data_IF_955516153006
#
_entry.id   IF_955516153006
#
_cell.length_a   1.000
_cell.length_b   1.000
_cell.length_c   1.000
_cell.angle_alpha   90.00
_cell.angle_beta   90.00
_cell.angle_gamma   90.00
#
_symmetry.space_group_name_H-M   'P 1'
#
loop_
_entity.id
_entity.type
_entity.pdbx_description
1 polymer ?
#
# COMPACT_ATOMS: atom_id res chain seq x y z
N UNK A 1 19.28 -19.58 -18.40
CA UNK A 1 17.58 -19.48 -18.51
C UNK A 1 17.67 -18.11 -19.45
N UNK A 2 16.85 -18.82 -20.70
CA UNK A 2 16.51 -17.61 -21.44
C UNK A 2 15.14 -17.22 -21.15
N UNK A 3 14.94 -16.28 -21.46
CA UNK A 3 13.67 -15.05 -21.25
C UNK A 3 12.42 -15.53 -22.20
N UNK A 4 11.28 -15.50 -21.65
CA UNK A 4 10.27 -15.81 -22.63
C UNK A 4 9.46 -14.32 -23.29
N UNK A 5 9.31 -14.47 -24.07
CA UNK A 5 8.87 -13.46 -24.71
C UNK A 5 7.46 -13.05 -24.82
N UNK A 6 7.19 -11.99 -24.46
CA UNK A 6 5.72 -11.62 -24.24
C UNK A 6 4.25 -11.32 -25.10
N UNK A 7 3.52 -12.14 -25.06
CA UNK A 7 2.42 -12.20 -26.12
C UNK A 7 1.56 -10.27 -26.61
N UNK A 8 1.85 -10.29 -27.37
CA UNK A 8 1.11 -9.12 -27.90
C UNK A 8 -0.82 -9.47 -28.00
N UNK A 9 -1.63 -9.11 -27.01
CA UNK A 9 -2.97 -9.05 -28.08
C UNK A 9 -3.49 -8.16 -28.61
N UNK A 10 -3.36 -8.19 -30.25
CA UNK A 10 -4.01 -7.62 -30.87
C UNK A 10 -5.83 -7.05 -30.60
N UNK A 11 -5.83 -5.74 -30.37
CA UNK A 11 -7.35 -5.44 -30.22
C UNK A 11 -7.59 -5.28 -31.23
N UNK A 12 -8.89 -5.94 -31.83
CA UNK A 12 -9.58 -5.60 -33.23
C UNK A 12 -10.68 -4.74 -33.11
N UNK A 13 -10.44 -3.35 -33.48
CA UNK A 13 -11.72 -2.39 -33.56
C UNK A 13 -12.55 -2.60 -34.55
N UNK A 14 -14.38 -2.37 -34.59
CA UNK A 14 -15.09 -2.64 -35.32
C UNK A 14 -15.31 -1.57 -35.98
N UNK A 15 -15.85 -1.63 -37.47
CA UNK A 15 -15.47 -0.26 -38.42
C UNK A 15 -16.54 0.47 -38.33
N UNK A 16 -16.50 1.77 -38.51
CA UNK A 16 -17.78 2.80 -38.04
C UNK A 16 -18.91 3.16 -39.28
N UNK A 17 -19.90 3.13 -38.99
CA UNK A 17 -21.17 3.40 -39.81
C UNK A 17 -20.68 4.34 -41.04
N UNK A 18 -19.56 5.37 -41.20
CA UNK A 18 -19.59 6.00 -42.20
C UNK A 18 -18.88 4.92 -43.28
N UNK A 19 -17.99 3.97 -42.99
CA UNK A 19 -17.32 2.92 -44.32
C UNK A 19 -18.60 2.25 -44.25
N UNK A 20 -19.70 1.78 -43.66
CA UNK A 20 -20.71 0.77 -44.16
C UNK A 20 -21.99 1.62 -45.16
N UNK A 21 -21.85 2.25 -45.43
CA UNK A 21 -22.35 3.75 -46.20
C UNK A 21 -21.77 3.90 -47.26
N UNK A 22 -20.52 3.85 -47.81
CA UNK A 22 -19.43 3.79 -49.08
C UNK A 22 -19.45 2.75 -49.31
N UNK A 23 -19.88 1.35 -48.95
CA UNK A 23 -20.01 -0.05 -49.37
C UNK A 23 -21.09 -0.07 -50.40
N UNK A 24 -22.14 0.22 -49.99
CA UNK A 24 -23.71 0.49 -50.50
C UNK A 24 -24.33 1.26 -51.54
N UNK A 25 -23.05 2.39 -52.03
CA UNK A 25 -22.74 2.67 -53.16
C UNK A 25 -22.95 2.91 -54.76
N UNK A 26 -22.01 0.92 -54.52
CA UNK A 26 -21.70 0.51 -55.97
C UNK A 26 -23.14 -0.44 -56.06
N UNK A 27 -24.31 -0.25 -56.83
CA UNK A 27 -25.00 -1.17 -57.48
C UNK A 27 -25.31 -0.48 -59.02
N UNK A 28 -24.02 -1.00 -59.73
CA UNK A 28 -24.67 -0.75 -61.10
C UNK A 28 -24.11 -2.15 -61.24
N UNK A 29 -25.08 -3.21 -62.11
CA UNK A 29 -25.59 -4.46 -62.23
C UNK A 29 -24.79 -4.82 -63.26
N UNK A 30 -23.86 -6.40 -63.25
CA UNK A 30 -23.39 -6.99 -64.36
C UNK A 30 -23.75 -8.03 -64.14
N UNK A 31 -24.22 -9.13 -64.81
CA UNK A 31 -24.88 -10.27 -64.94
C UNK A 31 -24.05 -11.37 -64.17
N UNK A 32 -24.20 -12.05 -63.19
CA UNK A 32 -23.84 -13.25 -62.11
C UNK A 32 -22.86 -14.05 -62.82
N UNK A 33 -21.51 -13.20 -62.94
CA UNK A 33 -20.39 -14.29 -63.33
C UNK A 33 -20.33 -15.09 -61.63
N UNK A 34 -20.44 -16.52 -62.07
CA UNK A 34 -19.78 -17.62 -60.91
C UNK A 34 -18.53 -17.18 -60.13
N UNK A 35 -18.88 -16.32 -59.19
CA UNK A 35 -17.95 -16.41 -58.09
C UNK A 35 -17.32 -17.18 -57.61
N UNK A 36 -18.09 -18.46 -57.21
CA UNK A 36 -17.32 -19.72 -56.75
C UNK A 36 -15.89 -20.13 -57.38
N UNK A 37 -15.74 -19.79 -58.77
CA UNK A 37 -14.38 -20.39 -59.54
C UNK A 37 -13.55 -19.70 -59.42
N UNK A 38 -13.85 -18.10 -59.06
CA UNK A 38 -12.46 -16.87 -59.15
C UNK A 38 -11.63 -16.58 -57.66
N UNK A 39 -12.11 -17.74 -56.81
CA UNK A 39 -11.33 -17.21 -55.46
C UNK A 39 -10.88 -18.60 -55.26
N UNK A 40 -10.85 -19.74 -55.99
CA UNK A 40 -10.09 -20.95 -55.91
C UNK A 40 -8.71 -20.74 -56.61
N UNK A 41 -7.97 -19.41 -57.39
CA UNK A 41 -7.29 -19.09 -57.96
C UNK A 41 -6.09 -17.73 -57.60
N UNK A 42 -6.71 -17.56 -56.19
CA UNK A 42 -6.07 -16.44 -56.00
C UNK A 42 -5.42 -17.46 -54.55
N UNK A 43 -4.05 -17.49 -54.92
CA UNK A 43 -2.91 -17.31 -53.63
C UNK A 43 -2.98 -17.26 -52.76
N UNK A 44 -3.27 -17.65 -51.74
CA UNK A 44 -2.98 -17.06 -50.27
C UNK A 44 -2.14 -16.20 -50.19
N UNK A 45 -0.60 -16.10 -50.45
CA UNK A 45 0.30 -15.02 -50.57
C UNK A 45 -0.26 -13.82 -51.14
N UNK A 46 -0.74 -13.77 -52.48
CA UNK A 46 -1.80 -12.19 -52.90
C UNK A 46 -2.05 -11.45 -52.01
N UNK A 47 -3.12 -12.22 -50.37
CA UNK A 47 -3.91 -11.61 -49.49
C UNK A 47 -3.12 -11.08 -48.50
N UNK A 48 -1.88 -11.34 -48.67
CA UNK A 48 -0.91 -10.81 -47.50
C UNK A 48 -0.40 -9.65 -47.79
N UNK A 49 -0.73 -8.07 -47.09
CA UNK A 49 -0.13 -6.95 -47.18
C UNK A 49 1.31 -7.13 -47.21
N UNK A 50 1.74 -7.00 -48.49
CA UNK A 50 3.63 -7.05 -48.71
C UNK A 50 3.84 -5.09 -48.45
N UNK A 51 2.95 -4.39 -47.76
CA UNK A 51 2.77 -3.20 -46.73
C UNK A 51 3.37 -3.49 -45.56
N UNK A 52 4.63 -2.86 -45.37
CA UNK A 52 5.09 -3.24 -43.95
C UNK A 52 4.16 -2.27 -42.93
N UNK A 53 3.52 -3.51 -42.24
CA UNK A 53 2.44 -2.68 -41.43
C UNK A 53 3.54 -1.08 -40.36
N UNK A 54 3.30 -0.50 -40.68
CA UNK A 54 4.00 0.76 -40.11
C UNK A 54 3.05 0.66 -38.82
N UNK A 55 3.69 0.50 -37.36
CA UNK A 55 3.00 0.48 -36.68
C UNK A 55 1.83 1.63 -36.41
N UNK A 56 1.29 1.85 -36.44
CA UNK A 56 -0.11 3.00 -36.09
C UNK A 56 0.54 3.69 -34.76
N UNK A 57 1.72 4.74 -34.87
CA UNK A 57 2.27 5.49 -33.75
C UNK A 57 1.39 6.99 -33.91
N UNK A 58 0.39 6.70 -32.68
CA UNK A 58 -0.41 8.07 -32.85
C UNK A 58 0.43 9.19 -32.11
N UNK A 59 -0.11 10.22 -33.13
CA UNK A 59 1.14 11.58 -33.40
C UNK A 59 0.70 12.47 -31.69
N UNK A 60 1.64 12.53 -30.98
CA UNK A 60 1.65 13.18 -29.81
C UNK A 60 1.57 14.16 -29.96
N UNK A 61 0.36 14.87 -29.16
CA UNK A 61 -0.56 15.85 -29.38
C UNK A 61 0.35 17.13 -28.08
N UNK A 62 1.49 17.39 -28.93
CA UNK A 62 2.26 18.37 -28.28
C UNK A 62 1.61 20.06 -28.55
N UNK A 63 1.51 20.68 -27.33
CA UNK A 63 1.06 22.13 -27.38
C UNK A 63 1.89 22.67 -28.18
N UNK A 64 1.40 23.85 -28.82
CA UNK A 64 1.96 25.17 -29.78
C UNK A 64 3.18 26.11 -28.65
N UNK A 65 2.45 25.89 -27.93
CA UNK A 65 3.54 26.06 -27.06
C UNK A 65 3.40 26.05 -25.63
N UNK A 66 4.55 25.26 -25.35
CA UNK A 66 4.78 24.06 -24.25
C UNK A 66 4.86 24.96 -22.86
N UNK A 67 4.50 24.60 -21.84
CA UNK A 67 4.80 25.34 -20.35
C UNK A 67 5.94 25.39 -19.92
N UNK A 68 6.75 25.64 -20.10
CA UNK A 68 8.50 25.50 -19.84
C UNK A 68 8.51 25.31 -18.08
N UNK A 69 8.08 24.20 -17.16
CA UNK A 69 8.27 24.10 -16.01
C UNK A 69 9.37 24.18 -15.73
N UNK A 70 10.37 24.20 -15.75
CA UNK A 70 12.45 23.91 -15.94
C UNK A 70 12.39 25.52 -15.33
N UNK A 71 11.90 26.27 -15.79
CA UNK A 71 11.87 27.83 -15.83
C UNK A 71 11.77 28.65 -14.44
N UNK A 72 10.64 27.59 -13.71
CA UNK A 72 9.89 27.82 -12.83
C UNK A 72 10.96 27.79 -11.33
N UNK A 73 11.28 28.78 -10.33
CA UNK A 73 11.74 28.48 -9.25
C UNK A 73 11.64 27.40 -8.60
N UNK A 74 12.56 26.64 -7.88
CA UNK A 74 12.61 25.61 -7.31
C UNK A 74 11.69 25.20 -6.34
N UNK A 75 11.11 26.01 -5.36
CA UNK A 75 10.41 26.32 -4.83
C UNK A 75 8.75 26.17 -5.27
N UNK A 76 8.48 27.07 -6.66
CA UNK A 76 7.36 26.68 -6.35
C UNK A 76 7.49 24.91 -7.45
N UNK A 77 8.45 24.79 -8.55
CA UNK A 77 8.33 23.35 -8.81
C UNK A 77 8.07 22.40 -7.20
N UNK A 78 8.78 22.52 -6.34
CA UNK A 78 8.60 21.57 -5.58
C UNK A 78 6.78 22.52 -4.69
N UNK A 79 6.34 23.13 -4.66
CA UNK A 79 4.53 23.32 -4.67
C UNK A 79 4.10 22.51 -5.50
N UNK A 80 4.20 22.38 -6.59
CA UNK A 80 3.54 21.39 -8.06
C UNK A 80 3.67 20.24 -7.56
N UNK A 81 4.83 19.97 -7.13
CA UNK A 81 4.75 17.98 -6.73
C UNK A 81 4.19 17.85 -5.32
N UNK A 82 3.95 19.01 -4.48
CA UNK A 82 3.14 18.84 -3.66
C UNK A 82 1.43 18.45 -4.35
N UNK A 83 0.95 19.46 -5.06
CA UNK A 83 -0.42 19.64 -5.47
C UNK A 83 -0.38 17.71 -5.98
N UNK A 84 0.51 17.60 -7.37
CA UNK A 84 0.56 16.06 -7.77
C UNK A 84 0.49 15.26 -7.38
N UNK A 85 1.17 14.87 -5.94
CA UNK A 85 1.46 14.06 -4.93
C UNK A 85 -0.16 13.51 -3.73
N UNK A 86 -0.57 14.80 -4.05
CA UNK A 86 -1.51 15.20 -3.35
C UNK A 86 -2.64 14.27 -3.63
N UNK A 87 -3.17 13.47 -2.58
CA UNK A 87 -4.44 12.35 -2.75
C UNK A 87 -5.42 12.59 -2.37
N UNK A 88 -6.65 12.61 -2.23
CA UNK A 88 -7.68 12.99 -1.92
C UNK A 88 -8.32 11.75 -0.73
N UNK A 89 -7.45 10.91 -1.41
CA UNK A 89 -8.26 9.51 -0.53
C UNK A 89 -7.32 9.47 1.32
N UNK A 90 -7.44 9.87 1.41
CA UNK A 90 -6.13 9.96 2.59
C UNK A 90 -7.04 10.11 3.98
N UNK A 91 -7.82 9.00 4.18
CA UNK A 91 -8.59 8.16 5.47
C UNK A 91 -7.93 7.77 6.23
N UNK A 92 -7.12 6.45 6.08
CA UNK A 92 -6.05 6.01 6.80
C UNK A 92 -4.54 6.55 6.42
N UNK A 93 -3.95 6.67 7.63
CA UNK A 93 -2.61 7.73 7.32
C UNK A 93 -1.39 7.63 6.43
N UNK A 94 -1.10 8.63 5.61
CA UNK A 94 0.23 8.42 5.01
C UNK A 94 1.04 7.62 5.28
N UNK A 95 1.00 6.36 5.09
CA UNK A 95 2.33 5.30 5.65
C UNK A 95 2.06 4.24 4.43
N UNK A 96 3.12 4.20 3.74
CA UNK A 96 3.30 3.52 2.66
C UNK A 96 3.99 2.18 3.26
N UNK A 97 3.61 0.89 1.98
CA UNK A 97 3.34 -0.24 2.25
C UNK A 97 3.23 -1.34 1.25
N UNK A 98 3.35 -2.72 1.12
CA UNK A 98 3.03 -3.43 0.23
C UNK A 98 1.39 -3.35 -0.29
N UNK A 99 0.76 -3.15 0.22
CA UNK A 99 -0.50 -3.00 0.14
C UNK A 99 -0.98 -2.74 -1.46
N UNK A 100 -1.94 -3.54 -1.52
CA UNK A 100 -2.39 -3.61 -3.36
C UNK A 100 -2.71 -2.18 -3.92
N UNK A 101 -3.79 -1.28 -2.95
CA UNK A 101 -3.95 -0.35 -3.39
C UNK A 101 -2.64 0.44 -3.37
N UNK A 102 -1.87 0.83 -2.96
CA UNK A 102 -0.37 1.67 -2.98
C UNK A 102 0.41 1.86 -4.12
N UNK A 103 0.00 0.15 -4.98
CA UNK A 103 0.58 0.89 -6.52
C UNK A 103 -0.75 1.36 -7.42
N UNK A 104 -1.37 0.58 -7.52
CA UNK A 104 -2.35 1.52 -8.08
C UNK A 104 -2.65 3.01 -8.26
N UNK A 105 -2.37 3.26 -6.86
CA UNK A 105 -2.52 4.99 -6.82
C UNK A 105 -1.07 5.25 -7.07
N UNK A 106 0.05 4.83 -6.62
CA UNK A 106 1.25 5.64 -6.72
C UNK A 106 2.05 4.97 -8.19
N UNK A 107 1.80 4.50 -8.65
CA UNK A 107 2.58 3.62 -9.72
C UNK A 107 2.74 4.38 -11.04
N UNK A 108 1.01 5.03 -11.49
CA UNK A 108 1.44 5.82 -12.57
C UNK A 108 2.40 7.58 -12.27
N UNK A 109 1.94 7.61 -11.31
CA UNK A 109 2.05 9.41 -10.65
C UNK A 109 3.85 8.95 -10.39
N UNK A 110 4.89 8.01 -10.13
CA UNK A 110 5.66 7.57 -10.16
C UNK A 110 6.12 8.03 -11.53
N UNK A 111 5.91 7.54 -12.83
CA UNK A 111 6.85 8.16 -13.71
C UNK A 111 7.40 9.41 -14.21
N UNK A 112 6.77 10.62 -13.25
CA UNK A 112 7.18 11.94 -13.70
C UNK A 112 8.94 11.84 -13.07
N UNK A 113 9.71 10.84 -12.26
CA UNK A 113 10.34 10.59 -11.87
C UNK A 113 11.51 10.00 -12.95
N UNK A 114 11.19 10.01 -14.34
CA UNK A 114 11.83 9.50 -15.23
C UNK A 114 12.16 10.73 -16.54
N UNK A 115 11.67 11.61 -16.22
CA UNK A 115 11.58 12.50 -17.33
C UNK A 115 12.85 13.29 -17.41
N UNK A 116 13.42 13.87 -16.38
CA UNK A 116 15.10 14.28 -16.58
C UNK A 116 15.48 14.35 -15.44
N UNK A 117 16.64 14.70 -15.23
CA UNK A 117 17.75 14.49 -14.04
C UNK A 117 17.24 15.28 -12.68
N UNK A 118 16.87 16.62 -12.93
CA UNK A 118 16.58 17.76 -11.82
C UNK A 118 15.09 17.02 -11.62
N UNK A 119 14.38 17.00 -12.29
CA UNK A 119 12.91 16.57 -11.70
C UNK A 119 13.15 14.87 -11.11
N UNK A 120 14.24 14.41 -11.40
CA UNK A 120 13.91 12.76 -10.80
C UNK A 120 14.54 13.17 -9.42
N UNK A 121 15.61 13.92 -9.27
CA UNK A 121 16.07 14.52 -7.66
C UNK A 121 15.27 15.29 -7.00
N UNK A 122 14.63 16.12 -7.26
CA UNK A 122 13.17 17.19 -6.99
C UNK A 122 11.91 15.73 -6.33
N UNK A 123 11.38 15.20 -7.41
CA UNK A 123 10.18 14.93 -7.25
C UNK A 123 10.54 13.38 -6.07
N UNK A 124 11.97 12.70 -6.17
CA UNK A 124 12.04 11.58 -5.23
C UNK A 124 12.10 12.03 -4.49
N UNK A 125 13.18 13.35 -3.83
CA UNK A 125 13.43 13.80 -2.47
C UNK A 125 11.68 13.92 -1.97
N UNK A 126 10.97 15.12 -2.72
CA UNK A 126 9.34 14.98 -2.28
C UNK A 126 9.35 14.00 -2.22
N UNK A 127 8.56 13.10 -2.93
CA UNK A 127 7.69 11.93 -2.50
C UNK A 127 8.18 11.27 -1.46
N UNK A 128 9.78 11.37 -1.22
CA UNK A 128 10.38 10.12 -0.16
C UNK A 128 10.06 10.73 1.64
N UNK A 129 10.24 12.05 1.46
CA UNK A 129 10.61 13.07 2.73
C UNK A 129 9.42 13.49 3.00
N UNK A 130 8.16 13.10 2.13
CA UNK A 130 7.20 13.54 3.28
C UNK A 130 5.98 13.22 3.85
N UNK A 131 6.58 11.51 3.33
CA UNK A 131 5.68 10.15 3.39
C UNK A 131 6.56 9.27 4.42
N UNK A 132 5.26 9.17 5.24
CA UNK A 132 5.89 7.59 5.92
C UNK A 132 6.03 6.64 5.22
N UNK A 133 7.16 5.36 5.84
CA UNK A 133 7.33 3.81 5.33
C UNK A 133 6.91 2.95 6.17
N UNK A 134 6.11 2.34 5.93
CA UNK A 134 6.21 1.16 6.92
C UNK A 134 6.93 -0.03 6.95
N UNK A 135 7.75 -0.35 7.98
CA UNK A 135 8.70 -1.51 8.02
C UNK A 135 8.85 -2.82 7.72
N UNK A 136 7.35 -3.24 8.36
CA UNK A 136 6.60 -4.53 8.11
C UNK A 136 5.17 -4.00 7.59
N UNK A 137 5.09 -5.37 6.73
CA UNK A 137 3.56 -4.93 5.85
C UNK A 137 2.45 -5.84 6.65
N UNK A 138 1.60 -5.13 6.71
CA UNK A 138 0.71 -5.57 7.27
C UNK A 138 -0.61 -6.16 6.86
N UNK A 139 -0.74 -5.44 5.70
CA UNK A 139 -1.84 -6.15 5.04
C UNK A 139 -2.30 -7.64 4.57
N UNK A 140 -3.15 -8.06 4.86
CA UNK A 140 -3.30 -9.89 4.71
C UNK A 140 -2.79 -10.66 3.31
N UNK A 141 -2.50 -11.67 3.76
CA UNK A 141 -2.00 -12.50 2.46
C UNK A 141 -0.92 -12.78 2.53
N UNK A 142 -0.33 -12.17 1.27
CA UNK A 142 1.13 -12.74 -0.09
C UNK A 142 2.30 -12.03 1.23
N UNK A 143 1.70 -10.57 1.46
CA UNK A 143 2.57 -9.48 1.63
C UNK A 143 2.70 -9.38 3.45
N UNK A 144 1.80 -10.00 3.85
CA UNK A 144 2.12 -10.02 5.39
C UNK A 144 3.44 -11.31 6.18
N UNK A 145 3.56 -11.81 5.39
CA UNK A 145 4.74 -13.06 5.76
C UNK A 145 5.66 -12.84 4.44
N UNK A 146 5.96 -11.40 3.36
CA UNK A 146 6.97 -11.46 3.31
C UNK A 146 8.43 -11.59 4.11
N UNK A 147 9.77 -11.77 3.07
CA UNK A 147 11.09 -11.45 4.42
C UNK A 147 11.54 -10.45 3.17
N UNK A 148 11.25 -9.34 2.61
CA UNK A 148 11.41 -8.43 1.45
C UNK A 148 10.04 -6.98 1.67
N UNK A 149 9.99 -6.60 3.08
CA UNK A 149 8.81 -5.46 3.10
C UNK A 149 9.25 -4.50 2.03
N UNK A 150 8.61 -3.66 1.63
CA UNK A 150 8.41 -2.56 0.70
C UNK A 150 9.94 -1.57 1.11
N UNK A 151 9.86 -1.10 2.39
CA UNK A 151 11.74 -1.00 2.48
C UNK A 151 12.66 -1.29 2.16
N UNK A 152 13.24 -2.63 2.34
CA UNK A 152 13.77 -3.52 1.70
C UNK A 152 13.88 -3.46 0.21
N UNK A 153 12.71 -2.92 -0.67
CA UNK A 153 12.71 -3.09 -1.74
C UNK A 153 13.32 -1.40 -2.37
N UNK A 154 13.38 -0.21 -2.06
CA UNK A 154 13.54 0.99 -1.93
C UNK A 154 14.72 1.13 -1.97
N UNK A 155 15.81 1.91 -2.94
CA UNK A 155 16.78 1.77 -3.41
C UNK A 155 17.66 2.16 -2.41
N UNK A 156 19.01 2.26 -2.03
CA UNK A 156 19.37 3.01 -0.94
C UNK A 156 19.63 4.61 -1.20
N UNK A 157 19.35 5.69 -2.10
CA UNK A 157 19.28 7.07 -2.33
C UNK A 157 17.70 7.25 -2.04
N UNK A 158 16.84 6.33 -2.53
CA UNK A 158 15.50 6.84 -1.88
C UNK A 158 15.15 6.34 -0.36
N UNK A 159 16.04 5.41 0.77
CA UNK A 159 15.78 5.03 1.88
C UNK A 159 16.46 6.53 2.82
N UNK A 160 17.94 7.36 1.75
CA UNK A 160 18.15 8.69 2.62
C UNK A 160 17.25 9.35 2.52
N UNK A 161 16.08 9.34 1.84
CA UNK A 161 15.13 10.61 1.80
C UNK A 161 14.14 10.68 2.89
N UNK A 162 14.29 9.27 3.26
CA UNK A 162 13.17 9.25 4.35
C UNK A 162 13.33 10.40 5.67
N UNK A 163 12.33 10.82 6.13
CA UNK A 163 12.50 11.66 7.19
C UNK A 163 11.56 10.86 8.66
N UNK A 164 10.61 9.98 8.31
CA UNK A 164 9.83 9.27 9.01
C UNK A 164 9.78 7.84 8.64
N UNK A 165 9.65 7.15 9.79
CA UNK A 165 9.03 5.94 9.43
C UNK A 165 8.12 5.31 10.27
N UNK A 166 7.23 4.11 9.95
CA UNK A 166 6.39 3.53 10.66
C UNK A 166 6.68 2.43 11.32
N UNK A 167 6.53 2.01 12.48
CA UNK A 167 6.48 0.69 13.00
C UNK A 167 4.82 0.28 13.57
N UNK A 168 4.21 -0.66 12.82
CA UNK A 168 2.77 -0.91 13.35
C UNK A 168 2.59 -2.54 14.01
N UNK A 169 2.40 -2.19 15.02
CA UNK A 169 2.35 -3.37 16.37
C UNK A 169 0.63 -3.94 16.42
N UNK A 170 0.86 -5.58 16.46
CA UNK A 170 -0.93 -6.21 16.64
C UNK A 170 -1.00 -6.99 15.81
N UNK A 171 -0.67 -6.81 14.24
CA UNK A 171 -0.80 -7.76 13.29
C UNK A 171 -0.23 -8.65 13.62
N UNK A 172 -0.89 -10.14 13.85
CA UNK A 172 -0.06 -11.45 14.12
C UNK A 172 0.73 -11.73 15.39
N UNK A 173 -0.31 -11.08 16.62
CA UNK A 173 -0.08 -10.91 17.65
C UNK A 173 0.28 -12.53 18.20
N UNK A 174 -0.60 -13.58 17.83
CA UNK A 174 -0.42 -15.17 18.26
C UNK A 174 0.82 -15.72 17.58
N UNK A 175 1.29 -15.20 16.47
CA UNK A 175 2.01 -15.77 15.72
C UNK A 175 3.14 -15.09 14.89
N UNK A 176 3.66 -13.92 15.34
CA UNK A 176 4.21 -13.09 14.48
C UNK A 176 5.08 -13.56 13.32
N UNK A 177 4.97 -12.52 12.20
CA UNK A 177 5.63 -13.29 10.77
C UNK A 177 6.66 -13.40 11.21
N UNK A 178 7.20 -14.62 10.46
CA UNK A 178 8.86 -15.11 10.44
C UNK A 178 9.91 -13.96 9.95
N UNK A 179 8.96 -13.34 8.94
CA UNK A 179 9.49 -11.67 8.08
C UNK A 179 10.07 -10.62 9.01
N UNK A 180 9.57 -10.52 9.82
CA UNK A 180 9.29 -9.76 10.73
C UNK A 180 10.60 -9.73 11.79
N UNK A 181 11.65 -9.13 11.17
CA UNK A 181 13.63 -9.66 11.95
C UNK A 181 14.19 -8.09 11.35
N UNK A 182 14.47 -7.40 12.40
CA UNK A 182 15.55 -6.46 12.06
C UNK A 182 16.72 -7.18 11.36
N UNK A 183 17.01 -6.99 10.42
CA UNK A 183 18.69 -7.45 9.77
C UNK A 183 18.83 -5.97 8.58
N UNK A 184 20.36 -6.76 8.20
CA UNK A 184 21.15 -5.52 7.21
C UNK A 184 20.54 -5.28 5.84
N UNK A 185 19.33 -6.79 5.82
CA UNK A 185 18.52 -6.63 4.28
C UNK A 185 17.47 -5.56 4.25
N UNK A 186 17.11 -5.21 5.66
CA UNK A 186 15.92 -4.36 5.55
C UNK A 186 16.35 -2.95 5.40
N UNK A 187 17.70 -3.11 5.36
CA UNK A 187 18.60 -1.74 4.90
C UNK A 187 18.29 -0.48 5.94
N UNK A 188 17.81 -0.48 7.22
CA UNK A 188 17.83 0.32 8.23
C UNK A 188 19.37 1.66 7.97
N UNK A 189 20.16 1.41 8.02
CA UNK A 189 21.45 1.78 7.67
C UNK A 189 21.54 2.62 6.85
N UNK A 190 20.75 2.85 5.71
CA UNK A 190 21.02 3.65 4.28
C UNK A 190 19.57 4.95 5.19
N UNK A 191 18.73 4.68 6.22
CA UNK A 191 17.36 5.66 6.24
C UNK A 191 18.27 7.28 7.54
N UNK A 192 19.19 7.53 6.60
CA UNK A 192 19.98 7.89 7.44
C UNK A 192 19.88 9.48 7.61
N UNK A 193 18.30 10.21 7.02
CA UNK A 193 17.73 11.45 7.61
C UNK A 193 16.39 10.83 8.46
N UNK A 194 16.12 9.98 8.88
CA UNK A 194 14.97 9.42 9.39
C UNK A 194 15.38 10.47 10.96
N UNK A 195 14.55 10.98 11.24
CA UNK A 195 14.53 11.68 12.71
C UNK A 195 13.51 10.97 13.87
N UNK A 196 12.48 10.39 13.01
CA UNK A 196 11.36 10.20 14.00
C UNK A 196 10.65 9.02 13.36
N UNK A 197 10.13 8.05 14.45
CA UNK A 197 9.74 6.34 14.26
C UNK A 197 8.27 6.41 14.42
N UNK A 198 7.56 6.29 14.14
CA UNK A 198 6.14 6.38 14.45
C UNK A 198 5.82 4.86 14.97
N UNK A 199 4.95 4.72 16.35
CA UNK A 199 5.39 3.21 16.50
C UNK A 199 3.47 3.45 16.60
N UNK A 200 2.76 2.83 15.60
CA UNK A 200 1.39 2.46 16.16
C UNK A 200 0.71 1.38 16.64
N UNK A 201 0.32 1.42 17.58
CA UNK A 201 -0.64 0.17 18.31
C UNK A 201 -1.77 -0.40 18.19
N UNK A 202 -1.86 -1.22 17.43
CA UNK A 202 -3.43 -1.71 16.90
C UNK A 202 -4.12 -2.79 17.76
N UNK A 203 -3.65 -3.17 18.37
CA UNK A 203 -3.96 -4.22 19.71
C UNK A 203 -2.93 -4.41 20.84
N UNK A 204 -3.36 -4.53 21.71
CA UNK A 204 -2.51 -5.07 23.32
C UNK A 204 -2.84 -6.45 23.42
N UNK A 205 -2.33 -7.29 22.75
CA UNK A 205 -2.74 -8.95 24.27
C UNK A 205 -2.12 -8.97 25.21
N UNK A 206 -1.92 -7.72 25.81
CA UNK A 206 -1.74 -7.85 27.18
C UNK A 206 -2.91 -8.08 27.87
N UNK A 207 -3.92 -7.50 27.15
CA UNK A 207 -5.22 -7.21 28.35
C UNK A 207 -6.14 -8.38 28.30
N UNK A 208 -6.34 -8.57 29.41
CA UNK A 208 -7.09 -9.94 29.85
C UNK A 208 -8.48 -10.64 29.02
N UNK A 209 -9.01 -9.94 28.23
CA UNK A 209 -9.97 -10.37 27.24
C UNK A 209 -9.36 -11.36 26.34
N UNK A 210 -8.02 -11.74 25.84
CA UNK A 210 -7.19 -12.35 25.45
C UNK A 210 -6.61 -13.55 26.31
N UNK A 211 -7.18 -14.11 27.64
CA UNK A 211 -6.56 -14.99 28.01
C UNK A 211 -7.29 -16.13 27.40
N UNK A 212 -6.31 -17.08 27.21
CA UNK A 212 -6.61 -18.33 26.78
C UNK A 212 -6.09 -18.54 25.22
N UNK A 213 -5.94 -17.35 24.89
CA UNK A 213 -5.93 -17.13 23.15
C UNK A 213 -4.35 -16.62 22.64
N UNK A 214 -3.45 -16.11 23.78
CA UNK A 214 -1.94 -16.03 23.88
C UNK A 214 -1.24 -17.04 23.96
N UNK A 215 -0.44 -17.06 23.10
CA UNK A 215 0.45 -18.05 23.06
C UNK A 215 1.26 -18.25 24.34
N UNK A 216 1.77 -17.64 24.90
CA UNK A 216 2.85 -17.01 26.31
C UNK A 216 2.13 -16.12 26.96
N UNK A 217 2.43 -15.68 28.19
CA UNK A 217 2.22 -14.15 28.69
C UNK A 217 3.75 -13.81 28.72
N UNK A 218 3.67 -11.94 28.06
CA UNK A 218 4.36 -11.48 27.76
C UNK A 218 5.38 -11.86 26.19
N UNK A 219 5.20 -13.03 25.77
CA UNK A 219 6.34 -13.12 24.68
C UNK A 219 5.81 -12.01 23.33
N UNK A 220 4.54 -11.69 23.18
CA UNK A 220 4.58 -10.69 22.01
C UNK A 220 4.83 -8.81 22.77
N UNK A 221 4.76 -8.54 23.61
CA UNK A 221 5.28 -7.50 24.34
C UNK A 221 6.60 -7.12 24.50
N UNK A 222 7.31 -9.07 24.46
CA UNK A 222 8.91 -9.17 24.61
C UNK A 222 9.57 -8.81 23.25
N UNK A 223 8.34 -9.42 22.28
CA UNK A 223 9.06 -9.26 20.37
C UNK A 223 8.75 -7.56 20.28
N UNK A 224 7.56 -7.32 20.76
CA UNK A 224 7.86 -5.59 19.93
C UNK A 224 9.02 -5.03 20.90
N UNK A 225 9.17 -5.01 21.80
CA UNK A 225 10.55 -4.32 22.76
C UNK A 225 11.63 -4.90 22.06
N UNK A 226 11.90 -5.88 21.85
CA UNK A 226 12.68 -6.56 20.72
C UNK A 226 13.14 -5.82 19.44
N UNK A 227 11.67 -5.66 18.75
CA UNK A 227 12.06 -5.02 18.10
C UNK A 227 12.60 -3.64 17.27
N UNK A 228 11.78 -3.40 18.28
CA UNK A 228 11.93 -1.56 18.76
C UNK A 228 13.16 -0.95 19.05
N UNK A 229 13.82 -2.23 20.21
CA UNK A 229 15.31 -2.10 20.30
C UNK A 229 16.15 -1.95 18.98
N UNK A 230 15.83 -3.23 18.44
CA UNK A 230 16.83 -3.25 17.03
C UNK A 230 16.62 -2.44 16.28
N UNK A 231 16.08 -1.80 16.19
CA UNK A 231 15.47 -0.47 15.25
C UNK A 231 16.25 0.42 15.24
N UNK A 232 16.44 1.15 16.35
CA UNK A 232 16.71 2.49 17.60
C UNK A 232 18.38 1.89 17.34
N UNK A 233 19.02 0.90 17.43
CA UNK A 233 20.62 0.24 16.95
C UNK A 233 20.48 0.40 15.82
N UNK A 234 19.72 0.07 14.54
CA UNK A 234 20.46 0.27 13.54
C UNK A 234 20.24 1.78 13.15
N UNK A 235 19.81 2.44 13.51
CA UNK A 235 19.63 4.18 13.53
C UNK A 235 19.49 4.86 14.47
N UNK A 236 20.94 5.34 14.50
CA UNK A 236 21.29 6.19 15.77
C UNK A 236 20.78 7.59 15.56
N UNK A 237 20.45 7.95 14.10
CA UNK A 237 19.91 9.29 13.67
C UNK A 237 18.54 9.42 14.24
N UNK A 238 17.67 8.51 14.72
CA UNK A 238 16.11 8.46 15.52
C UNK A 238 16.44 9.69 16.80
N UNK A 239 15.53 10.71 17.06
CA UNK A 239 15.27 11.39 18.06
C UNK A 239 14.41 11.31 18.75
N UNK A 240 13.51 10.86 18.20
CA UNK A 240 11.79 11.34 18.67
C UNK A 240 10.99 9.60 17.99
N UNK A 241 10.19 9.00 18.86
CA UNK A 241 9.69 8.27 19.27
C UNK A 241 7.93 9.19 19.02
N UNK A 242 7.43 8.59 18.09
CA UNK A 242 6.21 8.77 18.24
C UNK A 242 5.04 7.71 18.39
N UNK A 243 4.19 7.77 19.64
CA UNK A 243 3.15 6.84 20.22
C UNK A 243 2.17 6.91 19.64
N UNK A 244 0.98 6.13 19.08
CA UNK A 244 -0.13 6.14 18.64
C UNK A 244 -0.68 4.83 18.44
N UNK A 245 -2.25 4.93 18.67
CA UNK A 245 -2.57 3.44 18.41
C UNK A 245 -4.02 3.49 18.50
N UNK A 246 -4.91 2.37 18.32
CA UNK A 246 -6.07 1.98 18.71
C UNK A 246 -7.09 2.47 20.02
N UNK A 247 -8.54 2.59 19.70
CA UNK A 247 -8.74 3.21 21.47
C UNK A 247 -8.98 2.29 22.60
N UNK A 248 -8.76 0.73 21.69
CA UNK A 248 -9.06 -0.20 22.79
C UNK A 248 -7.42 -0.56 23.35
N UNK A 249 -6.17 0.35 23.13
CA UNK A 249 -5.04 -0.21 23.62
C UNK A 249 -5.40 1.40 24.86
N UNK A 250 -4.59 0.54 26.05
CA UNK A 250 -4.27 1.73 26.85
C UNK A 250 -2.87 1.90 27.24
N UNK A 251 -2.66 3.15 27.50
CA UNK A 251 -0.88 3.93 28.08
C UNK A 251 -0.47 2.89 28.61
N UNK A 252 -2.16 2.61 30.21
CA UNK A 252 -1.04 1.79 31.19
C UNK A 252 -0.72 0.03 31.02
N UNK A 253 -1.33 -0.03 29.91
CA UNK A 253 -0.88 -1.47 29.39
C UNK A 253 0.31 -2.22 29.28
N UNK A 254 0.77 -3.69 29.57
CA UNK A 254 1.78 -3.90 29.32
C UNK A 254 3.03 -3.67 28.45
N UNK A 255 2.10 -3.87 27.16
CA UNK A 255 3.35 -3.79 25.78
C UNK A 255 3.12 -2.18 26.05
N UNK A 256 2.58 -1.67 26.14
CA UNK A 256 2.54 0.39 26.29
C UNK A 256 3.79 0.81 27.09
N UNK A 257 3.73 0.22 28.57
CA UNK A 257 4.37 0.52 29.55
C UNK A 257 5.91 -0.33 29.00
N UNK A 258 6.01 -1.26 28.53
CA UNK A 258 7.17 -1.66 27.95
C UNK A 258 7.61 -1.06 26.93
N UNK A 259 6.73 -0.15 26.04
CA UNK A 259 7.73 0.37 24.95
C UNK A 259 8.04 1.69 24.86
N UNK A 260 7.59 2.26 26.07
CA UNK A 260 7.60 3.59 27.12
C UNK A 260 9.11 3.61 27.89
N UNK A 261 9.13 2.50 28.40
CA UNK A 261 10.82 2.49 29.54
C UNK A 261 11.54 1.83 28.06
N UNK A 262 11.62 1.57 27.07
CA UNK A 262 12.52 1.68 26.39
C UNK A 262 13.16 2.79 25.79
N UNK A 263 11.82 3.57 25.07
CA UNK A 263 11.80 5.00 24.67
C UNK A 263 12.80 5.58 25.84
N UNK A 264 12.51 5.94 26.68
CA UNK A 264 12.83 6.32 28.04
C UNK A 264 14.60 5.96 27.96
N UNK A 265 14.47 4.33 28.32
CA UNK A 265 16.50 3.65 28.27
C UNK A 265 17.30 3.72 27.09
N UNK A 266 16.32 4.30 25.90
CA UNK A 266 17.02 4.79 24.95
C UNK A 266 17.42 6.50 24.83
N UNK A 267 16.71 6.99 25.98
CA UNK A 267 17.10 8.73 25.41
C UNK A 267 15.99 9.66 24.34
N UNK A 268 15.04 8.85 24.55
CA UNK A 268 14.59 9.20 22.82
C UNK A 268 13.62 10.15 23.33
N UNK A 269 13.23 11.42 23.06
CA UNK A 269 11.79 11.69 22.79
C UNK A 269 10.85 11.78 22.87
N UNK A 270 9.44 11.17 23.47
CA UNK A 270 8.31 10.49 23.49
C UNK A 270 7.20 11.64 22.82
N UNK A 271 6.71 11.57 21.51
CA UNK A 271 5.91 12.25 21.45
C UNK A 271 4.73 11.35 20.93
N UNK A 272 3.58 11.79 21.27
CA UNK A 272 1.75 10.82 20.92
C UNK A 272 1.02 11.48 19.38
N UNK A 273 0.57 10.02 18.79
CA UNK A 273 0.19 10.57 17.77
C UNK A 273 -0.90 10.98 17.47
N UNK A 274 -2.14 11.60 16.57
CA UNK A 274 -3.15 12.16 16.77
C UNK A 274 -4.41 11.47 17.06
N UNK A 275 -4.46 10.35 16.96
CA UNK A 275 -5.40 8.94 16.78
C UNK A 275 -6.20 9.29 18.06
N UNK A 276 -4.66 8.48 18.79
CA UNK A 276 -5.30 8.17 20.35
C UNK A 276 -4.67 9.54 21.30
N UNK A 277 -3.63 10.08 21.05
CA UNK A 277 -3.37 10.82 21.30
C UNK A 277 -3.04 11.41 23.12
N UNK A 278 -2.96 9.80 23.32
CA UNK A 278 -2.41 9.48 25.26
C UNK A 278 -2.19 10.96 26.46
N UNK A 279 -3.49 11.62 26.78
CA UNK A 279 -3.67 12.46 27.20
C UNK A 279 -4.23 11.91 29.11
N UNK A 280 -3.57 11.96 30.14
CA UNK A 280 -3.56 11.85 31.02
C UNK A 280 -5.11 11.57 31.72
N UNK A 281 -5.99 12.17 31.06
CA UNK A 281 -7.36 12.81 31.40
C UNK A 281 -8.09 11.05 30.87
N UNK A 282 -7.48 10.08 30.01
CA UNK A 282 -8.14 9.07 29.08
C UNK A 282 -8.37 8.05 29.96
N UNK A 283 -7.93 8.03 31.49
CA UNK A 283 -8.32 7.01 31.96
C UNK A 283 -9.37 6.38 33.07
N UNK A 284 -10.28 6.26 32.47
CA UNK A 284 -11.90 5.93 33.41
C UNK A 284 -11.44 4.46 33.49
N UNK A 285 -11.38 4.41 35.02
CA UNK A 285 -11.08 2.67 35.51
C UNK A 285 -12.40 2.03 34.85
N UNK A 286 -12.01 1.31 34.11
CA UNK A 286 -12.90 0.31 33.68
C UNK A 286 -13.75 -0.63 34.77
N UNK A 287 -14.52 -0.64 35.36
CA UNK A 287 -15.79 -1.02 36.17
C UNK A 287 -15.69 -2.60 35.77
N UNK A 288 -14.90 -3.33 36.59
CA UNK A 288 -14.91 -4.90 36.30
C UNK A 288 -16.34 -5.02 36.30
N UNK A 289 -17.02 -5.56 34.52
CA UNK A 289 -18.36 -6.47 34.10
C UNK A 289 -18.24 -7.63 35.46
N UNK A 290 -19.52 -7.64 36.11
CA UNK A 290 -19.21 -8.74 36.62
C UNK A 290 -19.53 -10.40 35.84
N UNK A 291 -19.26 -11.40 36.09
CA UNK A 291 -19.24 -12.36 35.68
C UNK A 291 -20.76 -12.71 35.52
N UNK A 292 -22.07 -12.07 36.25
CA UNK A 292 -23.54 -12.61 35.96
C UNK A 292 -23.34 -11.92 34.47
N UNK A 293 -23.58 -10.71 34.18
CA UNK A 293 -23.10 -10.16 32.90
C UNK A 293 -23.12 -10.95 31.40
N UNK A 294 -21.83 -11.71 31.40
CA UNK A 294 -21.56 -12.68 31.05
C UNK A 294 -22.24 -14.20 30.49
N UNK A 295 -23.03 -14.40 31.63
CA UNK A 295 -23.55 -15.48 31.65
C UNK A 295 -24.99 -15.30 30.84
N UNK A 296 -25.39 -14.16 31.55
CA UNK A 296 -26.79 -13.72 31.14
C UNK A 296 -26.94 -13.25 29.49
N UNK A 297 -25.48 -12.76 28.62
CA UNK A 297 -25.71 -12.53 27.51
C UNK A 297 -25.50 -14.04 26.64
N UNK A 298 -24.63 -14.66 27.19
CA UNK A 298 -24.39 -16.40 26.71
C UNK A 298 -25.89 -16.74 26.56
N UNK A 299 -26.61 -17.01 27.49
CA UNK A 299 -27.71 -17.17 27.97
C UNK A 299 -29.32 -16.61 26.40
N UNK A 300 -28.72 -15.32 26.69
CA UNK A 300 -29.54 -14.13 25.52
C UNK A 300 -29.40 -14.88 23.78
N UNK A 301 -27.88 -15.21 23.59
CA UNK A 301 -27.91 -15.58 22.59
C UNK A 301 -27.70 -16.92 22.04
N UNK A 302 -27.86 -18.22 23.07
CA UNK A 302 -28.30 -19.12 23.10
C UNK A 302 -29.76 -19.39 22.81
N UNK A 303 -31.30 -18.50 23.71
CA UNK A 303 -32.46 -18.38 23.25
C UNK A 303 -32.50 -17.93 21.86
N UNK A 304 -32.08 -17.06 21.29
CA UNK A 304 -32.13 -16.21 19.80
C UNK A 304 -31.26 -16.97 19.02
N UNK A 305 -30.82 -18.01 19.01
CA UNK A 305 -30.70 -19.59 18.27
C UNK A 305 -31.46 -19.89 17.99
N UNK A 306 -32.16 -20.67 19.23
CA UNK A 306 -33.05 -21.88 19.45
C UNK A 306 -34.32 -20.94 18.90
N UNK A 307 -34.68 -19.87 18.98
CA UNK A 307 -35.56 -19.27 18.35
C UNK A 307 -35.60 -19.36 16.95
N UNK A 308 -34.58 -19.12 16.21
CA UNK A 308 -34.38 -19.06 14.64
C UNK A 308 -34.48 -20.43 14.27
N UNK A 309 -33.94 -21.52 14.92
CA UNK A 309 -34.16 -22.75 14.67
C UNK A 309 -35.18 -23.30 14.67
N UNK A 310 -36.69 -22.50 15.43
CA UNK A 310 -37.49 -23.47 15.86
C UNK A 310 -38.60 -22.43 14.60
N UNK A 311 -38.27 -21.35 14.25
CA UNK A 311 -38.89 -20.65 12.75
C UNK A 311 -38.81 -21.21 11.47
N UNK A 312 -37.36 -21.90 11.60
CA UNK A 312 -37.26 -22.33 10.49
C UNK A 312 -37.63 -23.82 9.99
N UNK A 313 -38.27 -24.53 10.80
CA UNK A 313 -38.56 -26.00 10.97
C UNK A 313 -40.54 -25.34 10.64
N UNK A 314 -40.98 -24.34 10.54
CA UNK A 314 -42.29 -24.32 10.48
C UNK A 314 -42.82 -23.94 8.59
N UNK A 315 -41.71 -23.63 8.17
CA UNK A 315 -41.87 -23.14 6.81
C UNK A 315 -41.22 -24.46 5.73
#
# INVERSE_FOLDING_TARGET
MPRRAARNTVMVRRPTTAQIQAMTASKNATPPRDIDVEVSGLDIASLTLDTPLIPFVPKRRVPKTPFHFLSLPAEVRISIYAHFFDDDENEEGDVLDLEPRNYRRFHKKLAIIRVCRLVREEATHYFYSTRSFRIFPIFPGRYFKTKRPLLARLKPHQRACLTSIQLRVGPGWGAPPRGWVVNDALGLADCTNVRTISVFVENDPSDSIYNGFRRDEGFYEDFCRNLLSKILESMPAITAIQFDGHPSVKKTGHMMKGLLDLAHTAGKSIQWGPLRGWTDADEQPELPMKKASWEEMKHRQQNNELHSVMTEAHT
#
